data_IF_257257381944
#
_entry.id   IF_257257381944
#
_cell.length_a   1.000
_cell.length_b   1.000
_cell.length_c   1.000
_cell.angle_alpha   90.00
_cell.angle_beta   90.00
_cell.angle_gamma   90.00
#
_symmetry.space_group_name_H-M   'P 1'
#
loop_
_entity.id
_entity.type
_entity.pdbx_description
1 polymer ?
#
# COMPACT_ATOMS: atom_id res chain seq x y z
N UNK A 1 -5.96 -2.83 -11.28
CA UNK A 1 -5.47 -3.37 -12.64
C UNK A 1 -6.75 -3.93 -13.12
N UNK A 2 -7.76 -4.29 -14.62
CA UNK A 2 -8.40 -5.11 -14.83
C UNK A 2 -7.97 -6.58 -15.17
N UNK A 3 -8.57 -8.03 -14.79
CA UNK A 3 -7.92 -9.69 -15.07
C UNK A 3 -7.54 -9.36 -16.10
N UNK A 4 -8.13 -8.39 -17.41
CA UNK A 4 -7.81 -8.56 -18.95
C UNK A 4 -6.71 -8.00 -19.18
N UNK A 5 -5.96 -6.86 -18.61
CA UNK A 5 -5.21 -6.34 -19.08
C UNK A 5 -3.99 -7.07 -19.46
N UNK A 6 -3.34 -6.93 -20.70
CA UNK A 6 -2.11 -6.88 -21.02
C UNK A 6 -0.66 -7.27 -20.08
N UNK A 7 -0.67 -7.61 -18.97
CA UNK A 7 0.20 -7.44 -18.22
C UNK A 7 0.65 -8.95 -17.71
N UNK A 8 2.81 -8.52 -18.35
CA UNK A 8 3.32 -9.72 -17.14
C UNK A 8 3.18 -10.24 -16.49
N UNK A 9 2.42 -11.25 -16.01
CA UNK A 9 2.35 -12.01 -14.97
C UNK A 9 3.33 -13.35 -14.49
N UNK A 10 3.89 -12.84 -13.10
CA UNK A 10 5.26 -13.53 -12.53
C UNK A 10 4.50 -14.78 -11.81
N UNK A 11 5.16 -16.19 -11.07
CA UNK A 11 5.13 -17.06 -9.94
C UNK A 11 5.72 -16.17 -9.04
N UNK A 12 5.13 -16.81 -7.63
CA UNK A 12 6.03 -16.60 -6.44
C UNK A 12 7.06 -17.44 -6.27
N UNK A 13 8.23 -15.66 -6.19
CA UNK A 13 9.25 -16.09 -6.23
C UNK A 13 9.56 -16.96 -4.71
N UNK A 14 10.96 -18.00 -5.15
CA UNK A 14 10.95 -18.58 -3.48
C UNK A 14 11.49 -18.04 -2.41
N UNK A 15 11.52 -18.22 -1.30
CA UNK A 15 12.25 -17.75 -0.19
C UNK A 15 13.74 -17.47 -0.69
N UNK A 16 14.10 -18.37 -1.27
CA UNK A 16 15.93 -17.78 -1.26
C UNK A 16 16.00 -17.03 -2.34
N UNK A 17 15.00 -16.65 -3.17
CA UNK A 17 15.03 -15.56 -3.94
C UNK A 17 14.76 -14.13 -3.34
N UNK A 18 13.72 -14.40 -2.70
CA UNK A 18 13.11 -13.38 -2.24
C UNK A 18 14.62 -12.59 -0.64
N UNK A 19 14.79 -13.90 0.15
CA UNK A 19 16.71 -13.08 0.91
C UNK A 19 17.45 -12.73 0.31
N UNK A 20 17.90 -12.94 -0.66
CA UNK A 20 18.83 -12.29 -2.36
C UNK A 20 18.40 -11.20 -2.36
N UNK A 21 17.69 -11.01 -2.87
CA UNK A 21 16.99 -9.32 -3.30
C UNK A 21 16.84 -8.50 -1.89
N UNK A 22 16.32 -9.36 -1.16
CA UNK A 22 16.28 -8.76 0.18
C UNK A 22 17.82 -7.94 1.08
N UNK A 23 18.83 -8.77 0.57
CA UNK A 23 20.25 -9.04 0.49
C UNK A 23 20.75 -7.84 -0.25
N UNK A 24 20.52 -7.62 -1.84
CA UNK A 24 20.67 -6.91 -2.39
C UNK A 24 20.11 -5.22 -2.49
N UNK A 25 18.95 -5.17 -1.62
CA UNK A 25 18.32 -3.74 -1.60
C UNK A 25 19.06 -3.20 -0.62
N UNK A 26 19.84 -4.12 0.57
CA UNK A 26 20.17 -3.53 1.27
C UNK A 26 21.69 -3.26 1.38
N UNK A 27 22.33 -3.63 0.27
CA UNK A 27 23.53 -3.85 -0.09
C UNK A 27 23.58 -2.50 -0.54
N UNK A 28 22.40 -2.37 -1.70
CA UNK A 28 22.16 -0.71 -2.36
C UNK A 28 21.80 0.19 -1.10
N UNK A 29 21.57 -0.08 -0.29
CA UNK A 29 20.99 1.32 0.85
C UNK A 29 19.51 1.24 0.82
N UNK A 30 19.03 0.49 0.46
CA UNK A 30 17.81 0.28 1.57
C UNK A 30 17.51 0.15 3.10
N UNK A 31 16.07 0.79 3.55
CA UNK A 31 16.59 0.58 5.30
C UNK A 31 15.10 0.10 5.06
N UNK A 32 14.29 -0.29 3.71
CA UNK A 32 12.71 -1.38 4.27
C UNK A 32 12.80 -2.40 3.01
N UNK A 33 12.53 -3.26 3.06
CA UNK A 33 11.99 -3.96 2.19
C UNK A 33 10.66 -4.44 1.73
N UNK A 34 9.75 -4.75 0.78
CA UNK A 34 8.22 -5.02 0.88
C UNK A 34 8.19 -5.94 -0.17
N UNK A 35 7.09 -7.27 0.93
CA UNK A 35 6.67 -8.43 0.21
C UNK A 35 5.28 -8.13 -0.54
N UNK A 36 5.16 -7.87 -1.57
CA UNK A 36 3.84 -7.56 -2.23
C UNK A 36 3.31 -8.94 -2.92
N UNK A 37 2.59 -8.94 -2.70
CA UNK A 37 1.79 -9.86 -3.78
C UNK A 37 0.45 -9.16 -4.13
N UNK A 38 -0.18 -9.96 -5.61
CA UNK A 38 -1.05 -9.36 -6.26
C UNK A 38 -1.92 -9.81 -6.13
N UNK A 39 -3.19 -9.74 -6.28
CA UNK A 39 -4.64 -9.94 -5.63
C UNK A 39 -5.56 -9.23 -4.62
N UNK A 40 -6.77 -9.80 -4.34
CA UNK A 40 -8.00 -9.29 -3.87
C UNK A 40 -6.95 -8.99 -1.98
N UNK A 41 -6.88 -10.34 -1.50
CA UNK A 41 -5.94 -9.91 -0.01
C UNK A 41 -5.12 -11.42 -0.09
N UNK A 42 -5.06 -11.10 1.79
CA UNK A 42 -4.27 -12.82 1.93
C UNK A 42 -5.67 -14.00 1.75
N UNK A 43 -4.99 -15.02 1.44
CA UNK A 43 -5.63 -16.13 1.80
C UNK A 43 -4.65 -16.67 3.03
N UNK A 44 -5.01 -18.00 4.07
CA UNK A 44 -4.13 -18.64 4.56
C UNK A 44 -3.08 -19.57 4.09
N UNK A 45 -3.15 -19.67 2.61
CA UNK A 45 -1.87 -19.87 2.01
C UNK A 45 -0.87 -19.02 2.24
N UNK A 46 -1.67 -18.07 1.21
CA UNK A 46 -0.35 -16.62 1.40
C UNK A 46 0.16 -15.97 2.29
N UNK A 47 -0.95 -16.25 3.42
CA UNK A 47 -0.64 -15.76 5.13
C UNK A 47 1.13 -16.57 5.50
N UNK A 48 0.45 -18.07 5.48
CA UNK A 48 2.18 -18.49 5.54
C UNK A 48 3.34 -18.51 4.94
N UNK A 49 2.46 -18.46 3.78
CA UNK A 49 4.17 -18.14 2.59
C UNK A 49 4.66 -16.64 3.25
N UNK A 50 3.92 -15.36 3.23
CA UNK A 50 4.70 -14.41 3.48
C UNK A 50 5.55 -14.42 5.04
N UNK A 51 4.40 -14.95 5.98
CA UNK A 51 5.34 -14.82 7.19
C UNK A 51 6.68 -15.67 7.32
N UNK A 52 6.99 -16.89 6.09
CA UNK A 52 7.49 -17.81 6.16
C UNK A 52 9.32 -17.14 5.44
N UNK A 53 8.77 -15.89 4.36
CA UNK A 53 9.59 -14.94 3.61
C UNK A 53 10.31 -14.08 4.55
N UNK A 54 9.26 -13.70 5.52
CA UNK A 54 9.50 -12.45 6.21
C UNK A 54 10.05 -13.10 7.16
N UNK A 55 9.85 -13.78 8.00
CA UNK A 55 11.10 -14.95 9.13
C UNK A 55 12.38 -14.68 8.60
N UNK A 56 12.46 -15.41 7.01
CA UNK A 56 13.95 -15.71 6.48
C UNK A 56 14.37 -14.52 6.58
N UNK A 57 13.84 -13.64 6.10
CA UNK A 57 14.24 -12.15 5.74
C UNK A 57 15.06 -11.54 7.10
N UNK A 58 14.10 -11.87 8.05
CA UNK A 58 14.53 -11.17 9.39
C UNK A 58 15.83 -12.28 9.98
N UNK A 59 16.15 -13.76 9.87
CA UNK A 59 16.83 -14.82 10.04
C UNK A 59 18.23 -13.94 9.47
N UNK A 60 18.21 -13.54 8.55
CA UNK A 60 19.32 -12.93 7.76
C UNK A 60 20.42 -11.56 8.37
N UNK A 61 19.64 -10.96 9.24
CA UNK A 61 19.74 -9.90 9.65
C UNK A 61 20.45 -8.74 9.30
N UNK A 62 19.67 -8.44 8.08
CA UNK A 62 19.92 -7.18 7.33
C UNK A 62 19.71 -6.01 7.79
N UNK A 63 18.85 -5.73 9.01
CA UNK A 63 18.57 -4.54 9.79
C UNK A 63 17.69 -3.56 8.52
N UNK A 64 16.90 -4.18 8.00
CA UNK A 64 15.51 -4.24 7.42
C UNK A 64 14.11 -3.94 7.85
N UNK A 65 13.55 -2.90 7.94
CA UNK A 65 12.39 -3.02 8.01
C UNK A 65 11.48 -3.70 7.07
N UNK A 66 10.71 -4.57 7.57
CA UNK A 66 9.81 -5.50 6.61
C UNK A 66 8.44 -4.61 6.37
N UNK A 67 7.84 -4.12 5.41
CA UNK A 67 6.84 -3.82 4.74
C UNK A 67 5.71 -5.08 4.25
N UNK A 68 4.26 -5.12 4.64
CA UNK A 68 3.28 -6.30 3.85
C UNK A 68 2.69 -5.48 2.94
N UNK A 69 2.32 -5.86 2.08
CA UNK A 69 1.08 -5.20 1.06
C UNK A 69 0.56 -6.18 0.09
N UNK A 70 -0.08 -7.02 0.39
CA UNK A 70 -0.91 -8.30 0.36
C UNK A 70 -2.46 -7.93 0.06
N UNK A 71 -3.24 -7.07 -0.09
CA UNK A 71 -4.49 -6.68 -0.01
C UNK A 71 -4.91 -6.44 1.30
N UNK A 72 -6.58 -7.04 0.87
CA UNK A 72 -7.74 -7.38 2.41
C UNK A 72 -7.02 -8.26 3.03
N UNK A 73 -6.98 -8.00 4.60
CA UNK A 73 -6.59 -8.77 5.58
C UNK A 73 -7.40 -9.14 6.92
N UNK A 74 -8.05 -10.22 7.17
CA UNK A 74 -8.15 -9.85 8.77
C UNK A 74 -7.61 -9.84 9.89
N UNK A 75 -7.76 -9.60 10.77
CA UNK A 75 -7.15 -9.39 12.04
C UNK A 75 -5.95 -10.43 12.48
N UNK A 76 -6.40 -11.87 12.46
CA UNK A 76 -5.53 -13.01 12.74
C UNK A 76 -4.54 -13.43 11.51
N UNK A 77 -5.21 -12.93 10.52
CA UNK A 77 -3.73 -12.89 9.35
C UNK A 77 -2.52 -11.73 9.50
N UNK A 78 -2.87 -10.72 10.14
CA UNK A 78 -1.85 -9.55 10.42
C UNK A 78 -1.10 -9.48 11.59
N UNK A 79 -1.62 -10.74 13.01
CA UNK A 79 -1.28 -11.23 13.77
C UNK A 79 -0.19 -11.83 13.32
N UNK A 80 -0.47 -12.41 12.47
CA UNK A 80 0.52 -14.29 12.02
C UNK A 80 1.63 -13.31 11.51
N UNK A 81 1.28 -12.31 10.21
CA UNK A 81 2.41 -11.38 9.69
C UNK A 81 3.20 -10.93 10.81
N UNK A 82 2.93 -9.97 12.03
CA UNK A 82 3.55 -9.26 12.55
C UNK A 82 4.08 -10.33 14.16
N UNK A 83 3.76 -11.40 14.41
CA UNK A 83 5.08 -12.45 14.84
C UNK A 83 5.82 -12.90 13.81
N UNK A 84 5.33 -13.07 12.49
CA UNK A 84 7.01 -13.50 11.84
C UNK A 84 7.79 -12.40 11.73
N UNK A 85 7.92 -11.29 11.75
CA UNK A 85 8.43 -9.81 11.70
C UNK A 85 8.47 -8.63 10.81
N UNK A 86 6.99 -8.87 10.22
CA UNK A 86 6.59 -7.72 9.40
C UNK A 86 6.41 -6.72 10.30
N UNK A 87 7.38 -5.39 9.89
CA UNK A 87 6.72 -4.28 10.86
C UNK A 87 5.62 -3.29 10.45
N UNK A 88 5.03 -3.23 9.37
CA UNK A 88 4.44 -2.34 8.69
C UNK A 88 3.31 -3.09 7.71
N UNK A 89 2.57 -3.03 7.55
CA UNK A 89 1.47 -3.20 6.37
C UNK A 89 1.09 -1.99 5.67
N UNK A 90 1.13 -1.56 4.16
CA UNK A 90 0.80 -0.63 2.99
C UNK A 90 -0.35 -1.41 2.68
N UNK A 91 -1.76 -0.85 3.15
CA UNK A 91 -2.82 -0.50 2.55
C UNK A 91 -3.44 0.51 1.86
N UNK A 92 -3.77 1.35 1.11
CA UNK A 92 -4.40 2.79 0.31
C UNK A 92 -5.81 2.80 0.40
N UNK A 93 -6.30 3.83 0.40
CA UNK A 93 -7.97 3.81 0.17
C UNK A 93 -7.40 4.01 -0.95
N UNK A 94 -6.67 4.39 -1.88
CA UNK A 94 -6.86 4.69 -3.40
C UNK A 94 -7.13 6.17 -3.46
N UNK A 95 -8.37 6.51 -3.05
CA UNK A 95 -9.68 7.54 -3.30
C UNK A 95 -9.97 8.07 -1.85
N UNK A 96 -11.70 8.70 -2.34
CA UNK A 96 -12.56 8.92 -1.34
C UNK A 96 -13.17 7.70 -1.81
N UNK A 97 -14.58 7.90 -0.82
CA UNK A 97 -15.43 6.52 -0.59
C UNK A 97 -16.45 6.51 -1.76
N UNK A 98 -16.81 8.26 -2.20
CA UNK A 98 -17.97 8.38 -2.96
C UNK A 98 -17.06 8.55 -4.30
N UNK A 99 -16.11 8.62 -5.19
CA UNK A 99 -15.35 8.31 -6.28
C UNK A 99 -14.79 7.03 -6.43
N UNK A 100 -14.97 6.10 -5.04
CA UNK A 100 -14.20 4.65 -5.50
C UNK A 100 -14.95 3.82 -6.57
N UNK A 101 -16.45 3.67 -6.55
CA UNK A 101 -17.47 2.89 -7.22
C UNK A 101 -16.71 2.92 -8.62
N UNK A 102 -16.42 4.09 -9.03
CA UNK A 102 -15.74 4.69 -10.47
C UNK A 102 -14.74 4.04 -10.74
N UNK A 103 -13.65 3.78 -10.32
CA UNK A 103 -12.42 3.38 -10.54
C UNK A 103 -12.22 1.30 -10.12
N UNK A 104 -12.72 1.25 -9.28
CA UNK A 104 -13.02 -0.01 -8.45
C UNK A 104 -14.17 -1.13 -8.63
N UNK A 105 -14.76 -1.72 -9.38
CA UNK A 105 -16.21 -2.66 -8.86
C UNK A 105 -15.87 -4.11 -8.13
N UNK A 106 -14.92 -4.42 -8.13
CA UNK A 106 -14.16 -5.73 -7.39
C UNK A 106 -14.57 -6.37 -6.10
N UNK A 107 -14.50 -4.75 -5.44
CA UNK A 107 -14.40 -4.76 -4.26
C UNK A 107 -14.67 -3.34 -3.36
N UNK A 108 -15.16 -2.87 -2.27
CA UNK A 108 -15.65 -1.44 -1.81
C UNK A 108 -14.60 -1.02 -1.21
N UNK A 109 -14.98 0.33 -1.28
CA UNK A 109 -13.75 1.33 -0.48
C UNK A 109 -13.75 0.74 1.32
N UNK A 110 -15.28 0.59 1.83
CA UNK A 110 -15.38 0.35 3.00
C UNK A 110 -14.43 -0.79 3.46
N UNK A 111 -14.44 -2.11 2.56
CA UNK A 111 -13.41 -3.25 2.82
C UNK A 111 -12.34 -3.24 2.85
N UNK A 112 -11.54 -1.88 1.85
CA UNK A 112 -10.12 -1.57 2.22
C UNK A 112 -9.97 -0.36 3.88
N UNK A 113 -10.84 0.10 3.64
CA UNK A 113 -10.81 1.20 5.22
C UNK A 113 -11.24 -0.10 6.63
N UNK A 114 -11.59 -0.93 6.39
CA UNK A 114 -11.79 -1.92 7.74
C UNK A 114 -10.55 -2.86 7.39
N UNK A 115 -9.86 -2.92 6.23
CA UNK A 115 -8.45 -3.57 6.47
C UNK A 115 -7.50 -2.48 6.80
N UNK A 116 -7.42 -1.53 6.83
CA UNK A 116 -6.39 -0.27 8.15
C UNK A 116 -7.08 -0.23 9.66
N UNK A 117 -8.22 -0.56 9.69
CA UNK A 117 -8.47 -0.83 11.28
C UNK A 117 -8.15 -2.11 11.54
N UNK A 118 -8.27 -3.40 10.48
CA UNK A 118 -7.76 -4.64 10.95
C UNK A 118 -6.26 -4.36 11.28
N UNK A 119 -5.53 -4.00 10.07
CA UNK A 119 -4.47 -3.26 10.83
C UNK A 119 -3.42 -2.97 12.11
N UNK A 120 -4.31 -1.53 12.23
CA UNK A 120 -3.93 -1.39 13.57
C UNK A 120 -4.37 -2.35 14.94
N UNK A 121 -5.27 -2.80 14.71
CA UNK A 121 -6.14 -3.62 15.74
C UNK A 121 -4.67 -4.56 15.93
N UNK A 122 -4.57 -5.93 14.95
CA UNK A 122 -3.05 -6.01 14.80
C UNK A 122 -1.73 -5.63 15.48
N UNK A 123 -1.54 -4.36 16.00
CA UNK A 123 -0.66 -3.62 16.35
C UNK A 123 0.67 -3.50 15.17
N UNK A 124 0.31 -3.68 14.04
CA UNK A 124 1.49 -3.33 12.71
C UNK A 124 1.01 -1.70 13.00
N UNK A 125 2.04 -1.05 11.92
CA UNK A 125 2.00 -0.14 11.68
C UNK A 125 1.64 -0.06 10.47
N UNK A 126 0.91 1.16 10.25
CA UNK A 126 -0.36 1.44 8.90
C UNK A 126 0.52 2.21 7.77
N UNK A 127 0.59 1.94 6.81
CA UNK A 127 1.36 3.17 6.03
C UNK A 127 -0.24 2.85 4.79
N UNK A 128 -0.96 3.87 4.56
CA UNK A 128 -2.13 4.17 4.11
C UNK A 128 -1.70 5.82 3.43
N UNK A 129 -2.42 5.35 1.82
CA UNK A 129 -2.69 7.01 1.17
C UNK A 129 -3.48 6.88 0.07
N UNK A 130 -3.29 7.64 -0.82
CA UNK A 130 -3.98 7.56 -1.97
C UNK A 130 -3.44 7.33 -3.45
N UNK A 131 -3.95 7.66 -4.39
CA UNK A 131 -3.57 8.26 -5.90
C UNK A 131 -4.57 8.96 -6.42
N UNK A 132 -4.10 10.32 -6.58
CA UNK A 132 -4.59 11.80 -7.14
C UNK A 132 -4.52 11.67 -8.68
N UNK A 133 -5.54 12.32 -9.39
CA UNK A 133 -5.64 12.09 -10.82
C UNK A 133 -5.80 10.96 -11.57
N UNK A 134 -6.56 10.92 -11.18
CA UNK A 134 -7.97 9.65 -11.67
C UNK A 134 -9.22 10.01 -11.88
N UNK A 135 -9.35 11.75 -12.34
CA UNK A 135 -10.90 12.18 -12.41
C UNK A 135 -11.33 12.52 -11.07
N UNK A 136 -10.76 12.13 -9.41
CA UNK A 136 -11.58 12.85 -8.77
C UNK A 136 -11.90 14.13 -8.54
N UNK A 137 -12.30 14.64 -7.80
CA UNK A 137 -12.73 16.17 -7.59
C UNK A 137 -11.89 16.79 -6.17
N UNK A 138 -11.79 17.91 -6.40
CA UNK A 138 -11.08 18.60 -5.11
C UNK A 138 -11.71 18.16 -3.81
N UNK A 139 -13.43 18.29 -3.68
CA UNK A 139 -13.91 17.63 -2.35
C UNK A 139 -13.60 16.12 -1.79
N UNK A 140 -13.49 15.38 -3.19
CA UNK A 140 -13.09 13.75 -3.16
C UNK A 140 -11.28 13.78 -2.62
N UNK A 141 -11.05 14.66 -3.62
CA UNK A 141 -8.98 14.96 -2.90
C UNK A 141 -9.33 14.77 -1.00
N UNK A 142 -9.95 16.04 -0.47
CA UNK A 142 -10.21 16.75 0.77
C UNK A 142 -10.59 15.29 1.28
N UNK A 143 -12.13 14.83 1.29
CA UNK A 143 -12.25 13.77 1.76
C UNK A 143 -11.44 12.31 2.26
N UNK A 144 -11.22 11.67 0.83
CA UNK A 144 -9.60 11.04 0.99
C UNK A 144 -8.76 10.98 2.03
N UNK A 145 -8.35 12.31 2.31
CA UNK A 145 -7.50 12.86 3.31
C UNK A 145 -8.00 12.45 4.63
N UNK A 146 -9.25 13.58 4.86
CA UNK A 146 -9.90 13.11 6.11
C UNK A 146 -9.90 11.71 6.81
N UNK A 147 -10.40 11.31 5.86
CA UNK A 147 -10.57 9.45 6.17
C UNK A 147 -9.00 9.20 6.33
N UNK A 148 -7.88 9.27 5.45
CA UNK A 148 -6.38 8.76 6.16
C UNK A 148 -5.92 9.29 7.27
N UNK A 149 -6.38 10.39 7.66
CA UNK A 149 -6.13 11.29 8.79
C UNK A 149 -6.88 10.33 10.24
N UNK A 150 -8.14 10.01 10.00
CA UNK A 150 -8.92 9.42 10.92
C UNK A 150 -7.80 7.63 11.56
N UNK A 151 -7.37 7.53 10.31
CA UNK A 151 -6.87 6.35 10.68
C UNK A 151 -5.13 6.00 11.49
N UNK A 152 -4.97 7.25 11.59
CA UNK A 152 -3.69 8.08 11.61
C UNK A 152 -2.50 6.97 11.25
N UNK A 153 -2.25 6.81 10.70
CA UNK A 153 -1.35 5.88 9.51
C UNK A 153 0.34 6.42 10.08
N UNK A 154 1.20 5.85 10.16
CA UNK A 154 2.84 6.17 10.34
C UNK A 154 3.05 6.92 9.26
N UNK A 155 2.56 6.34 7.76
CA UNK A 155 3.38 7.32 6.42
C UNK A 155 1.99 7.08 5.31
N UNK A 156 2.10 8.24 4.78
CA UNK A 156 1.38 8.28 3.79
C UNK A 156 1.93 8.08 2.29
N UNK A 157 1.79 7.54 1.74
CA UNK A 157 1.99 7.22 0.54
C UNK A 157 1.16 7.78 -0.54
N UNK A 158 1.42 9.15 -1.39
CA UNK A 158 0.78 10.05 -2.11
C UNK A 158 1.58 9.32 -3.69
N UNK A 159 0.65 8.76 -4.21
CA UNK A 159 1.00 8.74 -5.85
C UNK A 159 0.19 9.86 -6.49
N UNK A 160 0.62 10.03 -7.90
CA UNK A 160 0.29 10.09 -8.87
C UNK A 160 0.01 9.88 -9.98
N UNK A 161 -1.40 9.56 -10.82
CA UNK A 161 -1.83 9.20 -11.65
C UNK A 161 -0.73 9.18 -13.51
N UNK A 162 -0.21 8.25 -13.58
CA UNK A 162 0.54 8.33 -14.58
C UNK A 162 -0.34 7.08 -15.61
N UNK A 163 -0.62 8.09 -17.03
CA UNK A 163 -1.27 7.29 -18.01
C UNK A 163 -1.08 6.34 -18.73
N UNK A 164 -1.73 5.02 -18.48
CA UNK A 164 -1.52 3.50 -19.64
C UNK A 164 -2.25 3.44 -20.42
N UNK A 165 -1.94 2.90 -21.46
CA UNK A 165 -3.21 2.71 -22.59
C UNK A 165 -4.06 1.78 -22.45
N UNK A 166 -3.56 0.55 -21.67
CA UNK A 166 -4.28 -0.68 -20.90
C UNK A 166 -5.42 -0.15 -20.11
N UNK A 167 -5.62 0.90 -19.63
CA UNK A 167 -6.35 1.45 -18.73
C UNK A 167 -7.30 2.22 -18.82
N UNK A 168 -8.99 2.12 -18.41
CA UNK A 168 -9.35 2.76 -19.29
C UNK A 168 -9.93 4.25 -18.51
N UNK A 169 -9.16 4.50 -17.68
CA UNK A 169 -8.92 5.64 -17.27
C UNK A 169 -8.72 6.86 -17.92
N UNK A 170 -9.51 7.47 -18.29
CA UNK A 170 -9.82 9.26 -19.09
C UNK A 170 -8.93 9.87 -18.07
N UNK A 171 -7.73 10.60 -18.14
CA UNK A 171 -6.69 11.44 -17.12
C UNK A 171 -7.46 13.05 -17.24
N UNK A 172 -6.98 13.43 -15.92
CA UNK A 172 -6.64 14.67 -15.40
C UNK A 172 -4.88 14.15 -14.94
N UNK A 173 -3.51 14.67 -16.08
CA UNK A 173 -2.65 15.08 -15.39
C UNK A 173 -2.48 16.06 -14.43
N UNK A 174 -2.05 15.69 -13.28
CA UNK A 174 -1.38 16.33 -12.25
C UNK A 174 -0.52 17.06 -12.78
N UNK A 175 -0.29 18.41 -12.50
CA UNK A 175 0.66 19.41 -12.94
C UNK A 175 1.66 19.08 -11.67
N UNK A 176 2.92 19.81 -12.03
CA UNK A 176 3.96 19.57 -10.61
C UNK A 176 3.58 20.96 -9.54
N UNK A 177 3.06 21.91 -9.90
CA UNK A 177 2.70 22.61 -9.08
C UNK A 177 1.36 22.21 -8.26
N UNK A 178 0.26 21.68 -9.02
CA UNK A 178 -0.90 20.76 -8.48
C UNK A 178 -0.30 19.43 -6.99
N UNK A 179 0.65 19.15 -7.54
CA UNK A 179 1.31 17.87 -7.04
C UNK A 179 2.04 18.64 -5.76
N UNK A 180 2.67 19.58 -5.54
CA UNK A 180 3.43 20.28 -4.54
C UNK A 180 1.95 20.92 -3.81
N UNK A 181 1.34 21.32 -3.99
CA UNK A 181 -0.37 21.94 -3.16
C UNK A 181 -1.10 20.80 -2.70
N UNK A 182 -1.13 19.65 -3.15
CA UNK A 182 -1.67 18.37 -2.76
C UNK A 182 -0.58 17.62 -1.67
N UNK A 183 1.18 17.64 -1.50
CA UNK A 183 1.76 17.07 -0.60
C UNK A 183 1.66 18.14 0.56
N UNK A 184 1.72 19.55 0.00
CA UNK A 184 1.47 20.77 1.15
C UNK A 184 0.14 20.35 2.03
N UNK A 185 -1.17 20.05 1.32
CA UNK A 185 -2.84 20.02 1.56
C UNK A 185 -2.28 18.66 2.59
N UNK A 186 -2.23 17.83 2.48
CA UNK A 186 -1.88 16.34 3.45
C UNK A 186 -1.08 16.15 4.34
N UNK A 187 0.29 17.14 4.16
CA UNK A 187 1.31 17.40 5.48
C UNK A 187 -0.23 18.35 6.66
N UNK A 188 -1.08 19.24 6.12
CA UNK A 188 -1.75 19.76 6.66
C UNK A 188 -2.53 19.22 7.59
N UNK A 189 -3.02 18.54 6.59
CA UNK A 189 -4.68 17.39 7.16
C UNK A 189 -3.97 16.10 7.52
N UNK A 190 -2.95 15.69 7.31
CA UNK A 190 -2.29 14.36 8.48
C UNK A 190 -1.14 15.21 9.32
N UNK A 191 -1.21 16.09 9.89
CA UNK A 191 -0.18 16.82 10.97
C UNK A 191 1.25 15.29 11.27
N UNK A 192 0.11 14.05 12.14
CA UNK A 192 0.74 12.70 12.65
C UNK A 192 1.33 12.41 11.98
N UNK A 193 1.31 12.06 10.41
CA UNK A 193 1.74 11.39 9.67
C UNK A 193 3.86 11.12 9.64
N UNK A 194 4.72 10.55 10.26
CA UNK A 194 6.10 10.79 10.75
C UNK A 194 5.93 10.94 9.46
N UNK A 195 6.13 10.22 8.04
CA UNK A 195 6.18 10.61 6.65
C UNK A 195 4.97 10.86 5.59
N UNK A 196 5.09 12.02 4.95
CA UNK A 196 4.36 12.08 3.39
C UNK A 196 5.82 11.93 2.74
N UNK A 197 5.08 11.21 1.34
CA UNK A 197 6.01 10.44 0.63
C UNK A 197 5.53 9.80 -0.90
N UNK A 198 6.54 10.89 -1.88
CA UNK A 198 6.06 10.20 -2.81
C UNK A 198 6.18 9.14 -3.39
N UNK A 199 5.29 7.71 -4.08
CA UNK A 199 5.25 6.72 -3.72
C UNK A 199 5.19 6.00 -5.71
N UNK A 200 5.95 5.62 -6.10
CA UNK A 200 5.66 5.12 -7.74
C UNK A 200 6.51 5.28 -8.91
#
# INVERSE_FOLDING_TARGET
VRYKADIQRYTLKSIEQIVSEATQARANGAVGFCLVTAGLGLTDKKTKFIAEAAKAVKAANLGLRLIACNGTATVEQLKELKAAGVDNYNHNLETSRDFYPTICTTHSWDERYQTCLNVKEAGLKLVCGGIFGMGETQEDRISMLEAINSLDPMNVPLNFFHPNKALPIVKNTITREEAFDLITLARKMIPNAHKIMIAG
#
